data_IF_037634167939
#
_entry.id   IF_037634167939
#
_cell.length_a   1.000
_cell.length_b   1.000
_cell.length_c   1.000
_cell.angle_alpha   90.00
_cell.angle_beta   90.00
_cell.angle_gamma   90.00
#
_symmetry.space_group_name_H-M   'P 1'
#
loop_
_entity.id
_entity.type
_entity.pdbx_description
1 polymer ?
#
# COMPACT_ATOMS: atom_id res chain seq x y z
N UNK A 1 45.81 40.49 -10.36
CA UNK A 1 44.77 41.24 -10.29
C UNK A 1 43.74 39.51 -10.62
N UNK A 2 42.83 39.39 -10.04
CA UNK A 2 41.59 39.76 -10.02
C UNK A 2 40.83 39.86 -11.21
N UNK A 3 39.55 39.21 -11.39
CA UNK A 3 38.78 38.56 -10.83
C UNK A 3 37.65 38.09 -11.45
N UNK A 4 36.35 37.08 -11.03
CA UNK A 4 35.26 36.79 -11.57
C UNK A 4 34.61 36.37 -12.86
N UNK A 5 33.88 35.35 -12.91
CA UNK A 5 32.80 34.39 -13.11
C UNK A 5 31.54 35.07 -14.23
N UNK A 6 30.82 33.88 -14.79
CA UNK A 6 29.81 34.18 -15.35
C UNK A 6 29.34 34.74 -16.31
N UNK A 7 28.45 33.60 -17.29
CA UNK A 7 27.32 32.78 -17.37
C UNK A 7 26.41 32.57 -18.65
N UNK A 8 25.83 31.57 -18.01
CA UNK A 8 24.15 30.97 -19.09
C UNK A 8 23.97 31.25 -20.64
N UNK A 9 23.24 30.57 -21.14
CA UNK A 9 22.22 29.60 -20.91
C UNK A 9 21.63 28.82 -21.69
N UNK A 10 21.70 27.39 -21.87
CA UNK A 10 21.03 26.79 -22.64
C UNK A 10 19.43 26.47 -21.91
N UNK A 11 18.70 26.76 -23.22
CA UNK A 11 17.34 26.82 -23.01
C UNK A 11 16.97 25.55 -23.16
N UNK A 12 16.31 24.85 -21.87
CA UNK A 12 16.03 23.37 -21.41
C UNK A 12 14.20 23.32 -21.29
N UNK A 13 13.29 23.84 -22.28
CA UNK A 13 11.99 24.11 -21.98
C UNK A 13 11.52 22.85 -21.80
N UNK A 14 11.95 21.86 -20.12
CA UNK A 14 11.68 20.79 -19.65
C UNK A 14 9.98 21.47 -19.26
N UNK A 15 9.32 20.45 -20.12
CA UNK A 15 7.90 20.41 -19.21
C UNK A 15 7.54 19.81 -18.04
N UNK A 16 7.51 20.38 -16.75
CA UNK A 16 7.04 19.83 -15.56
C UNK A 16 5.83 19.25 -15.52
N UNK A 17 5.93 18.23 -15.71
CA UNK A 17 4.28 17.25 -15.20
C UNK A 17 5.09 16.94 -13.72
N UNK A 18 4.11 17.34 -12.87
CA UNK A 18 4.35 17.14 -11.23
C UNK A 18 3.52 16.35 -11.24
N UNK A 19 4.26 15.32 -11.11
CA UNK A 19 3.94 13.72 -11.06
C UNK A 19 4.78 13.19 -9.55
N UNK A 20 3.89 13.66 -8.36
CA UNK A 20 4.36 12.69 -7.39
C UNK A 20 5.20 11.41 -6.95
N UNK A 21 6.64 11.18 -7.59
CA UNK A 21 7.02 10.36 -6.81
C UNK A 21 6.92 9.84 -5.54
N UNK A 22 6.12 9.05 -5.13
CA UNK A 22 6.29 8.53 -3.34
C UNK A 22 7.96 7.80 -3.10
N UNK A 23 8.67 8.32 -3.16
CA UNK A 23 9.72 7.38 -2.65
C UNK A 23 10.18 7.13 -0.96
N UNK A 24 9.53 5.71 -0.95
CA UNK A 24 10.01 5.09 0.14
C UNK A 24 10.40 3.88 0.05
N UNK A 25 12.16 4.13 0.24
CA UNK A 25 12.84 2.89 -0.09
C UNK A 25 12.86 2.25 1.42
N UNK A 26 12.43 0.87 1.02
CA UNK A 26 12.62 -0.11 2.04
C UNK A 26 13.19 -1.17 1.37
N UNK A 27 14.28 -1.59 1.74
CA UNK A 27 15.38 -2.86 1.30
C UNK A 27 14.13 -3.96 1.30
N UNK A 28 13.77 -4.61 -0.14
CA UNK A 28 12.95 -5.45 -0.46
C UNK A 28 14.08 -6.78 0.01
N UNK A 29 13.10 -7.74 1.14
CA UNK A 29 13.66 -9.21 0.93
C UNK A 29 12.62 -9.73 0.55
N UNK A 30 13.08 -10.21 -1.40
CA UNK A 30 12.39 -10.49 -2.46
C UNK A 30 12.15 -12.16 -1.86
N UNK A 31 11.28 -12.82 -0.98
CA UNK A 31 10.91 -13.71 -0.72
C UNK A 31 9.66 -14.35 -1.44
N UNK A 32 10.50 -15.49 -2.24
CA UNK A 32 9.59 -15.95 -3.00
C UNK A 32 8.09 -16.52 -2.73
N UNK A 33 7.37 -15.82 -2.48
CA UNK A 33 5.97 -16.51 -1.91
C UNK A 33 4.80 -15.88 -3.14
N UNK A 34 4.20 -16.78 -2.67
CA UNK A 34 2.90 -16.76 -3.99
C UNK A 34 1.98 -15.20 -4.00
N UNK A 35 1.82 -14.43 -4.87
CA UNK A 35 1.51 -12.81 -4.41
C UNK A 35 -0.01 -13.20 -5.28
N UNK A 36 -0.40 -14.54 -4.72
CA UNK A 36 -2.51 -14.68 -4.65
C UNK A 36 -3.05 -14.44 -3.97
N UNK A 37 -4.28 -13.52 -3.93
CA UNK A 37 -4.78 -12.52 -2.88
C UNK A 37 -5.01 -13.86 -1.69
N UNK A 38 -5.16 -15.41 -1.51
CA UNK A 38 -5.12 -15.77 -0.33
C UNK A 38 -3.75 -15.91 0.35
N UNK A 39 -2.70 -16.19 -0.28
CA UNK A 39 -1.17 -16.12 0.10
C UNK A 39 -0.89 -14.56 0.59
N UNK A 40 -1.49 -13.55 0.14
CA UNK A 40 -1.57 -12.39 0.77
C UNK A 40 -2.47 -12.25 2.14
N UNK A 41 -3.20 -12.43 1.89
CA UNK A 41 -4.30 -12.48 3.04
C UNK A 41 -3.67 -13.47 4.62
N UNK A 42 -3.08 -14.57 4.15
CA UNK A 42 -2.55 -15.22 4.90
C UNK A 42 -1.59 -14.14 5.77
N UNK A 43 -0.80 -13.57 4.79
CA UNK A 43 0.66 -12.72 5.42
C UNK A 43 0.22 -11.66 6.39
N UNK A 44 -0.99 -10.73 5.64
CA UNK A 44 -1.24 -9.72 6.56
C UNK A 44 -1.84 -10.10 8.20
N UNK A 45 -2.70 -11.33 7.94
CA UNK A 45 -2.88 -11.65 9.20
C UNK A 45 -2.44 -12.39 9.77
N UNK A 46 -1.09 -12.31 9.57
CA UNK A 46 0.37 -12.55 10.87
C UNK A 46 0.91 -11.30 11.65
N UNK A 47 0.14 -10.00 11.25
CA UNK A 47 0.27 -8.75 11.37
C UNK A 47 -0.22 -8.96 12.87
N UNK A 48 0.39 -7.79 14.09
CA UNK A 48 -0.28 -7.53 15.28
C UNK A 48 -1.87 -7.16 14.87
N UNK A 49 -2.96 -7.56 15.83
CA UNK A 49 -3.80 -6.70 16.16
C UNK A 49 -4.11 -5.43 16.06
N UNK A 50 -5.02 -4.77 15.35
CA UNK A 50 -5.01 -3.65 14.92
C UNK A 50 -4.12 -2.61 13.99
N UNK A 51 -3.55 -3.68 13.23
CA UNK A 51 -2.89 -3.08 12.00
C UNK A 51 -3.48 -2.64 11.13
N UNK A 52 -3.55 -1.52 10.33
CA UNK A 52 -3.92 -0.96 9.05
C UNK A 52 -3.40 -1.30 8.40
N UNK A 53 -4.25 -1.37 6.77
CA UNK A 53 -3.84 -2.32 6.10
C UNK A 53 -4.79 -1.14 5.18
N UNK A 54 -3.63 -0.76 4.12
CA UNK A 54 -4.04 0.39 2.91
C UNK A 54 -3.93 -0.89 1.44
N UNK A 55 -4.72 -0.69 0.46
CA UNK A 55 -4.65 -1.57 -0.62
C UNK A 55 -4.91 -0.36 -1.69
N UNK A 56 -4.48 -0.55 -2.86
CA UNK A 56 -4.92 0.62 -4.02
C UNK A 56 -5.12 -0.34 -4.96
N UNK A 57 -6.36 0.13 -6.10
CA UNK A 57 -6.31 -0.37 -7.13
C UNK A 57 -5.38 -1.15 -8.13
N UNK A 58 -4.64 -0.21 -8.05
CA UNK A 58 -2.65 -0.97 -9.03
C UNK A 58 -2.27 -1.98 -8.71
N UNK A 59 -2.75 -2.50 -7.15
CA UNK A 59 -2.06 -3.52 -6.75
C UNK A 59 -0.83 -3.32 -5.54
N UNK A 60 -0.72 -1.90 -5.36
CA UNK A 60 -0.04 -1.39 -4.22
C UNK A 60 -0.98 -1.57 -2.64
N UNK A 61 0.29 -1.71 -1.74
CA UNK A 61 -0.52 -3.19 -0.62
C UNK A 61 0.10 -2.08 0.70
N UNK A 62 0.01 -1.39 1.56
CA UNK A 62 0.73 -0.95 2.83
C UNK A 62 0.34 -1.81 4.20
N UNK A 63 1.03 -2.25 4.91
CA UNK A 63 0.63 -2.75 5.91
C UNK A 63 1.89 -2.51 6.92
N UNK A 64 1.10 -1.94 8.12
CA UNK A 64 1.88 -1.68 9.49
C UNK A 64 3.39 -0.89 8.65
N UNK A 65 3.39 -0.31 7.77
CA UNK A 65 4.85 0.65 7.22
C UNK A 65 5.83 -0.46 6.54
N UNK A 66 5.62 -1.74 5.96
CA UNK A 66 5.64 -2.50 4.93
C UNK A 66 4.93 -2.33 3.47
N UNK A 67 5.17 -1.79 2.91
CA UNK A 67 5.13 -2.08 1.23
C UNK A 67 5.07 -3.26 0.67
N UNK A 68 4.13 -3.38 -0.10
CA UNK A 68 3.85 -5.01 -0.75
C UNK A 68 3.48 -4.58 -2.43
N UNK A 69 3.76 -5.74 -2.88
CA UNK A 69 3.10 -5.01 -4.38
C UNK A 69 2.53 -6.80 -4.95
N UNK A 70 1.23 -6.10 -5.66
CA UNK A 70 0.84 -7.61 -6.14
C UNK A 70 0.41 -6.92 -7.55
N UNK A 71 -0.16 -7.86 -8.18
CA UNK A 71 -1.15 -7.45 -9.56
C UNK A 71 -1.79 -7.00 -9.28
N UNK A 72 -2.57 -5.62 -10.32
CA UNK A 72 -3.57 -5.53 -10.22
C UNK A 72 -5.37 -6.02 -10.43
N UNK A 73 -5.14 -7.02 -11.21
CA UNK A 73 -6.46 -7.95 -10.78
C UNK A 73 -6.37 -8.83 -9.72
N UNK A 74 -5.23 -8.90 -9.30
CA UNK A 74 -5.54 -9.96 -7.90
C UNK A 74 -5.75 -8.71 -6.38
N UNK A 75 -5.19 -7.69 -6.79
CA UNK A 75 -6.04 -6.54 -5.83
C UNK A 75 -7.17 -6.58 -5.76
N UNK A 76 -7.91 -6.40 -6.99
CA UNK A 76 -9.09 -6.78 -6.71
C UNK A 76 -10.16 -7.50 -5.57
N UNK A 77 -9.91 -9.13 -5.91
CA UNK A 77 -9.63 -10.43 -5.77
C UNK A 77 -9.67 -10.15 -4.32
N UNK A 78 -8.14 -9.67 -3.55
CA UNK A 78 -7.94 -9.32 -2.37
C UNK A 78 -9.24 -8.61 -1.43
N UNK A 79 -9.18 -7.73 -2.17
CA UNK A 79 -10.39 -6.82 -1.24
C UNK A 79 -12.05 -7.74 -0.92
N UNK A 80 -12.38 -8.20 -2.10
CA UNK A 80 -13.22 -9.48 -1.64
C UNK A 80 -13.13 -10.23 -0.64
N UNK A 81 -11.80 -10.73 -0.90
CA UNK A 81 -11.11 -11.74 0.40
C UNK A 81 -11.19 -10.88 1.55
N UNK A 82 -10.89 -10.08 1.56
CA UNK A 82 -10.53 -9.24 3.07
C UNK A 82 -11.84 -8.80 3.50
N UNK A 83 -12.59 -8.67 2.37
CA UNK A 83 -14.02 -8.03 3.23
C UNK A 83 -15.17 -9.62 3.26
N UNK A 84 -14.48 -10.22 2.83
CA UNK A 84 -15.19 -12.02 3.60
C UNK A 84 -14.94 -12.18 4.85
N UNK A 85 -13.35 -11.99 5.12
CA UNK A 85 -12.83 -12.64 6.05
C UNK A 85 -12.79 -11.60 7.41
N UNK A 86 -13.39 -12.61 8.09
CA UNK A 86 -14.20 -11.84 9.47
C UNK A 86 -12.84 -11.10 10.64
N UNK A 87 -11.65 -11.76 9.90
CA UNK A 87 -10.18 -10.95 10.54
C UNK A 87 -10.18 -9.99 10.50
N UNK A 88 -11.13 -9.16 9.52
CA UNK A 88 -10.81 -7.85 8.83
C UNK A 88 -11.57 -7.03 8.83
N UNK A 89 -12.04 -5.80 9.45
CA UNK A 89 -12.96 -4.82 9.31
C UNK A 89 -12.48 -3.65 8.22
N UNK A 90 -13.73 -3.83 7.44
CA UNK A 90 -13.59 -2.28 6.26
C UNK A 90 -13.85 -0.81 7.34
N UNK A 91 -12.66 0.06 6.73
CA UNK A 91 -12.78 1.11 7.26
C UNK A 91 -13.27 1.90 6.25
N UNK A 92 -12.93 1.93 5.32
CA UNK A 92 -13.18 3.04 4.54
C UNK A 92 -12.72 2.59 2.94
N UNK A 93 -13.30 2.96 1.59
CA UNK A 93 -13.02 3.16 0.18
C UNK A 93 -12.64 4.56 -0.42
N UNK A 94 -11.51 5.12 -0.60
CA UNK A 94 -11.47 6.47 -1.36
C UNK A 94 -11.21 6.31 -2.84
N UNK A 95 -12.20 6.87 -3.14
CA UNK A 95 -11.55 7.34 -4.93
C UNK A 95 -10.62 8.54 -5.12
N UNK A 96 -9.49 7.95 -5.88
CA UNK A 96 -8.73 8.94 -6.15
C UNK A 96 -9.14 9.86 -7.81
N UNK A 97 -10.35 8.93 -8.40
CA UNK A 97 -10.32 9.41 -9.96
C UNK A 97 -12.21 9.65 -9.97
N UNK A 98 -12.22 10.50 -10.76
CA UNK A 98 -13.91 10.58 -11.03
C UNK A 98 -14.44 9.71 -11.74
N UNK A 99 -13.76 8.60 -12.67
CA UNK A 99 -14.24 7.06 -13.15
C UNK A 99 -14.34 5.81 -11.83
N UNK A 100 -13.64 6.15 -10.96
CA UNK A 100 -13.49 5.14 -9.94
C UNK A 100 -12.94 4.13 -10.22
N UNK A 101 -12.09 3.82 -11.15
CA UNK A 101 -11.18 3.35 -11.61
C UNK A 101 -9.90 3.05 -10.65
N UNK A 102 -8.90 4.06 -9.95
CA UNK A 102 -8.13 4.41 -8.94
C UNK A 102 -9.01 4.60 -7.90
N UNK A 103 -8.87 3.65 -6.65
CA UNK A 103 -9.58 3.65 -5.35
C UNK A 103 -7.94 3.38 -4.86
N UNK A 104 -8.51 3.37 -2.99
CA UNK A 104 -7.88 3.01 -1.84
C UNK A 104 -8.62 2.37 -1.08
N UNK A 105 -9.19 1.59 -0.84
CA UNK A 105 -9.39 0.63 0.13
C UNK A 105 -8.38 0.08 1.69
N UNK A 106 -9.39 0.63 2.81
CA UNK A 106 -8.53 0.59 3.92
C UNK A 106 -9.09 -0.56 5.16
N UNK A 107 -8.32 -0.93 5.41
CA UNK A 107 -8.74 -2.19 6.34
C UNK A 107 -8.09 -2.10 8.04
N UNK A 108 -8.69 -2.57 9.03
CA UNK A 108 -7.79 -3.08 10.13
C UNK A 108 -8.49 -4.33 10.16
N UNK A 109 -6.73 -5.01 10.86
CA UNK A 109 -6.81 -6.19 11.29
C UNK A 109 -7.58 -6.21 12.76
N UNK A 110 -8.53 -6.88 12.76
CA UNK A 110 -9.67 -7.00 14.23
C UNK A 110 -8.92 -8.40 14.87
N UNK A 111 -8.23 -9.57 14.45
CA UNK A 111 -8.23 -10.74 15.21
C UNK A 111 -9.45 -10.74 16.04
N UNK A 112 -10.39 -11.89 15.57
CA UNK A 112 -11.01 -12.51 16.54
C UNK A 112 -10.63 -13.33 17.88
N UNK A 113 -10.87 -13.12 18.87
CA UNK A 113 -10.48 -13.70 19.72
C UNK A 113 -8.83 -13.02 20.43
N UNK A 114 -8.58 -12.06 21.11
CA UNK A 114 -8.11 -12.29 22.30
C UNK A 114 -9.19 -13.15 23.27
N UNK A 115 -8.37 -14.45 23.51
CA UNK A 115 -8.90 -15.45 24.37
C UNK A 115 -9.01 -14.63 25.69
N UNK A 116 -9.66 -14.16 26.00
CA UNK A 116 -10.34 -13.36 27.44
C UNK A 116 -9.89 -14.44 28.57
N UNK A 117 -9.14 -15.48 28.45
CA UNK A 117 -8.58 -16.10 29.69
C UNK A 117 -8.53 -15.11 31.07
N UNK A 118 -9.63 -15.04 31.05
CA UNK A 118 -10.53 -14.54 32.88
C UNK A 118 -10.74 -15.96 33.15
N UNK A 119 -10.04 -16.86 33.73
CA UNK A 119 -9.51 -16.41 35.44
C UNK A 119 -10.93 -16.67 35.88
N UNK A 120 -10.75 -18.08 37.05
CA UNK A 120 -11.22 -18.36 38.17
C UNK A 120 -12.94 -19.55 37.70
#
# INVERSE_FOLDING_TARGET
MQSLSLRSSLDNKSRSNNTTSFSSATSSVSSAYSRNAEGMLERIATHPDNTTLHLWSAGNIRVNSHDLTMPAPEAADLVATLRADSRFQFISIVYLDAEGDEWKASYRLVTGSSSDIGSL
#
